data_IF_151966717603
#
_entry.id   IF_151966717603
#
_cell.length_a   1.000
_cell.length_b   1.000
_cell.length_c   1.000
_cell.angle_alpha   90.00
_cell.angle_beta   90.00
_cell.angle_gamma   90.00
#
_symmetry.space_group_name_H-M   'P 1'
#
loop_
_entity.id
_entity.type
_entity.pdbx_description
1 polymer ?
#
# COMPACT_ATOMS: atom_id res chain seq x y z
N UNK A 1 -42.42 2.83 -55.00
CA UNK A 1 -41.48 3.61 -54.42
C UNK A 1 -41.05 2.70 -53.50
N UNK A 2 -40.15 1.68 -53.01
CA UNK A 2 -39.66 1.47 -51.67
C UNK A 2 -38.09 0.85 -51.66
N UNK A 3 -36.91 2.26 -51.65
CA UNK A 3 -36.05 1.83 -50.93
C UNK A 3 -35.02 3.10 -50.49
N UNK A 4 -35.20 3.93 -49.07
CA UNK A 4 -34.44 4.56 -49.00
C UNK A 4 -34.65 4.17 -47.50
N UNK A 5 -35.22 3.08 -46.81
CA UNK A 5 -35.10 2.45 -44.99
C UNK A 5 -33.84 2.00 -44.63
N UNK A 6 -33.32 1.09 -45.29
CA UNK A 6 -31.62 0.57 -45.13
C UNK A 6 -30.74 1.29 -44.72
N UNK A 7 -30.55 1.91 -45.77
CA UNK A 7 -29.31 3.35 -45.40
C UNK A 7 -29.53 4.40 -44.70
N UNK A 8 -30.62 5.16 -44.01
CA UNK A 8 -30.85 5.77 -42.84
C UNK A 8 -30.81 4.71 -41.53
N UNK A 9 -31.40 4.02 -41.57
CA UNK A 9 -30.61 2.90 -40.37
C UNK A 9 -29.54 2.70 -40.00
N UNK A 10 -28.49 2.26 -41.30
CA UNK A 10 -27.17 2.32 -41.02
C UNK A 10 -26.16 3.76 -40.82
N UNK A 11 -26.79 4.63 -41.76
CA UNK A 11 -26.21 5.32 -41.03
C UNK A 11 -26.09 6.62 -39.12
N UNK A 12 -27.31 6.51 -39.03
CA UNK A 12 -27.83 6.53 -37.57
C UNK A 12 -26.85 5.43 -36.69
N UNK A 13 -26.51 4.03 -37.17
CA UNK A 13 -26.12 3.39 -36.19
C UNK A 13 -24.51 3.38 -36.48
N UNK A 14 -24.28 4.29 -37.16
CA UNK A 14 -22.53 4.16 -37.91
C UNK A 14 -22.42 5.64 -37.29
N UNK A 15 -23.39 6.72 -37.25
CA UNK A 15 -23.39 8.15 -36.19
C UNK A 15 -23.15 7.81 -34.41
N UNK A 16 -23.91 6.96 -34.51
CA UNK A 16 -23.65 6.36 -32.51
C UNK A 16 -22.63 5.72 -32.28
N UNK A 17 -22.48 4.64 -32.92
CA UNK A 17 -21.06 4.05 -33.27
C UNK A 17 -19.44 5.32 -32.94
N UNK A 18 -19.91 6.59 -33.94
CA UNK A 18 -18.57 7.27 -33.57
C UNK A 18 -18.95 8.28 -32.57
N UNK A 19 -20.07 8.63 -31.75
CA UNK A 19 -20.00 9.67 -30.82
C UNK A 19 -19.79 7.95 -29.63
N UNK A 20 -19.48 6.70 -29.25
CA UNK A 20 -19.04 6.04 -28.53
C UNK A 20 -18.06 6.33 -28.11
N UNK A 21 -17.36 5.68 -29.69
CA UNK A 21 -15.90 5.95 -29.92
C UNK A 21 -15.03 6.92 -29.38
N UNK A 22 -16.52 8.36 -29.87
CA UNK A 22 -15.35 9.73 -29.56
C UNK A 22 -15.35 9.90 -27.92
N UNK A 23 -16.62 9.06 -27.37
CA UNK A 23 -16.60 9.45 -25.57
C UNK A 23 -15.70 8.50 -25.23
N UNK A 24 -15.11 6.91 -25.80
CA UNK A 24 -14.16 6.31 -25.45
C UNK A 24 -12.75 7.03 -25.38
N UNK A 25 -12.57 7.73 -26.65
CA UNK A 25 -10.95 8.74 -26.96
C UNK A 25 -10.95 9.15 -25.48
N UNK A 26 -12.15 10.56 -25.52
CA UNK A 26 -12.12 11.29 -24.55
C UNK A 26 -11.98 10.70 -23.37
N UNK A 27 -12.32 9.49 -22.87
CA UNK A 27 -12.63 9.19 -21.50
C UNK A 27 -10.55 8.66 -21.98
N UNK A 28 -10.50 7.68 -22.41
CA UNK A 28 -8.72 7.34 -22.46
C UNK A 28 -8.24 8.51 -22.47
N UNK A 29 -8.08 9.34 -22.95
CA UNK A 29 -7.10 10.96 -23.23
C UNK A 29 -6.78 11.44 -21.43
N UNK A 30 -8.46 11.51 -21.17
CA UNK A 30 -8.31 12.03 -19.48
C UNK A 30 -7.60 11.25 -18.57
N UNK A 31 -8.02 9.93 -18.87
CA UNK A 31 -6.92 8.79 -17.90
C UNK A 31 -5.45 9.23 -18.20
N UNK A 32 -5.12 8.70 -18.95
CA UNK A 32 -4.01 8.89 -20.09
C UNK A 32 -3.36 9.91 -19.49
N UNK A 33 -3.86 11.40 -19.36
CA UNK A 33 -3.09 12.40 -19.02
C UNK A 33 -3.40 12.80 -17.70
N UNK A 34 -4.31 12.09 -16.70
CA UNK A 34 -4.02 12.03 -15.45
C UNK A 34 -3.34 10.64 -14.98
N UNK A 35 -2.81 9.78 -15.70
CA UNK A 35 -1.49 8.62 -15.39
C UNK A 35 -0.55 9.75 -15.34
N UNK A 36 0.30 10.10 -17.19
CA UNK A 36 1.26 11.02 -17.06
C UNK A 36 1.25 12.18 -16.45
N UNK A 37 0.28 12.62 -15.21
CA UNK A 37 0.58 13.99 -14.60
C UNK A 37 0.87 12.88 -13.23
N UNK A 38 0.40 11.89 -12.97
CA UNK A 38 0.79 10.83 -11.78
C UNK A 38 2.19 10.74 -11.32
N UNK A 39 2.91 9.84 -12.53
CA UNK A 39 4.11 9.83 -13.09
C UNK A 39 5.36 10.38 -12.89
N UNK A 40 4.36 11.82 -13.70
CA UNK A 40 5.38 13.21 -12.95
C UNK A 40 5.41 13.55 -11.87
N UNK A 41 4.54 13.45 -10.75
CA UNK A 41 4.38 13.63 -9.81
C UNK A 41 5.17 12.76 -8.84
N UNK A 42 5.04 11.59 -9.25
CA UNK A 42 6.05 10.25 -8.46
C UNK A 42 7.27 10.58 -8.92
N UNK A 43 7.73 10.91 -10.14
CA UNK A 43 9.29 11.11 -10.72
C UNK A 43 9.58 12.71 -9.64
N UNK A 44 9.03 13.41 -9.17
CA UNK A 44 9.40 14.94 -8.77
C UNK A 44 9.67 14.65 -7.23
N UNK A 45 8.76 13.51 -6.78
CA UNK A 45 8.34 13.27 -5.48
C UNK A 45 9.93 12.67 -5.41
N UNK A 46 9.94 10.96 -6.06
CA UNK A 46 11.39 10.41 -5.82
C UNK A 46 12.77 11.23 -5.80
N UNK A 47 12.75 12.26 -6.71
CA UNK A 47 13.83 13.19 -6.58
C UNK A 47 13.91 13.97 -5.56
N UNK A 48 12.51 14.48 -5.29
CA UNK A 48 12.68 14.82 -3.55
C UNK A 48 13.13 14.54 -3.03
N UNK A 49 12.87 13.07 -2.18
CA UNK A 49 13.26 11.87 -1.15
C UNK A 49 14.51 11.59 -1.53
N UNK A 50 15.23 12.26 -2.60
CA UNK A 50 16.66 11.35 -2.74
C UNK A 50 17.59 12.84 -2.30
N UNK A 51 17.13 13.93 -2.55
CA UNK A 51 18.02 15.41 -1.89
C UNK A 51 17.69 15.27 -0.67
N UNK A 52 16.51 15.37 0.05
CA UNK A 52 16.69 14.88 1.58
C UNK A 52 17.22 13.70 2.19
N UNK A 53 17.25 12.98 1.60
CA UNK A 53 18.63 11.62 1.84
C UNK A 53 19.50 12.07 2.01
N UNK A 54 19.98 12.89 0.88
CA UNK A 54 21.69 13.64 0.93
C UNK A 54 21.78 14.50 2.00
N UNK A 55 20.85 15.13 2.59
CA UNK A 55 21.08 15.94 3.56
C UNK A 55 21.15 15.40 4.95
N UNK A 56 20.09 14.43 5.06
CA UNK A 56 20.41 13.53 6.43
C UNK A 56 22.13 12.87 6.42
N UNK A 57 22.86 12.76 5.46
CA UNK A 57 24.08 12.36 5.68
C UNK A 57 25.19 12.92 5.99
N UNK A 58 24.66 14.56 6.07
CA UNK A 58 25.14 15.46 6.15
C UNK A 58 25.11 16.35 7.72
N UNK A 59 23.93 16.51 8.18
CA UNK A 59 23.70 16.84 9.16
C UNK A 59 22.57 16.13 9.65
N UNK A 60 23.00 15.67 11.07
CA UNK A 60 22.32 14.47 11.67
C UNK A 60 20.89 15.22 12.50
N UNK A 61 21.08 16.52 12.91
CA UNK A 61 20.01 16.81 14.11
C UNK A 61 19.01 18.19 13.88
N UNK A 62 19.10 19.15 13.01
CA UNK A 62 18.96 20.54 13.09
C UNK A 62 17.42 20.67 12.58
N UNK A 63 16.94 20.36 11.56
CA UNK A 63 15.55 20.93 11.13
C UNK A 63 14.75 19.85 9.70
N UNK A 64 14.96 18.84 11.41
CA UNK A 64 13.52 17.87 10.52
C UNK A 64 12.00 17.65 11.52
N UNK A 65 11.36 17.90 11.32
CA UNK A 65 9.92 18.35 12.36
C UNK A 65 9.61 16.64 11.84
N UNK A 66 9.59 16.24 13.08
CA UNK A 66 8.20 15.00 13.78
C UNK A 66 7.20 14.85 13.07
N UNK A 67 6.49 13.71 12.83
CA UNK A 67 4.83 13.06 12.07
C UNK A 67 4.00 14.03 13.39
N UNK A 68 4.70 13.61 14.60
CA UNK A 68 3.61 14.22 15.58
C UNK A 68 3.50 15.94 15.80
N UNK A 69 4.52 16.40 15.34
CA UNK A 69 4.33 17.86 15.22
C UNK A 69 3.84 18.10 13.65
N UNK A 70 3.89 17.72 13.26
CA UNK A 70 3.55 18.23 11.34
C UNK A 70 1.35 17.54 11.55
N UNK A 71 1.08 16.41 12.33
CA UNK A 71 -0.22 16.06 12.64
C UNK A 71 -0.17 15.42 14.08
N UNK A 72 -0.92 15.77 14.74
CA UNK A 72 -0.65 15.96 16.45
C UNK A 72 -1.68 14.94 16.60
N UNK A 73 -2.98 14.76 15.78
CA UNK A 73 -4.32 13.89 15.84
C UNK A 73 -4.03 12.78 15.01
N UNK A 74 -3.70 11.55 15.67
CA UNK A 74 -3.55 10.31 15.04
C UNK A 74 -4.76 10.26 14.40
N UNK A 75 -5.92 10.33 14.73
CA UNK A 75 -6.61 10.52 13.31
C UNK A 75 -6.77 10.79 11.94
N UNK A 76 -6.68 11.99 11.93
CA UNK A 76 -6.33 13.02 11.23
C UNK A 76 -4.92 12.30 10.10
N UNK A 77 -3.87 11.52 10.64
CA UNK A 77 -3.14 10.69 9.91
C UNK A 77 -3.51 9.66 9.28
N UNK A 78 -4.18 8.78 9.82
CA UNK A 78 -4.79 7.25 9.30
C UNK A 78 -6.06 8.10 8.16
N UNK A 79 -6.76 8.73 8.44
CA UNK A 79 -7.19 9.08 7.21
C UNK A 79 -6.58 10.05 6.06
N UNK A 80 -5.37 11.14 6.31
CA UNK A 80 -4.83 10.87 4.78
C UNK A 80 -3.86 9.69 4.94
N UNK A 81 -3.50 8.67 5.07
CA UNK A 81 -2.96 7.39 4.81
C UNK A 81 -3.62 6.58 3.72
N UNK A 82 -5.15 6.59 4.36
CA UNK A 82 -6.33 6.64 3.40
C UNK A 82 -6.30 7.14 1.78
N UNK A 83 -6.26 8.17 1.72
CA UNK A 83 -6.04 9.16 0.87
C UNK A 83 -5.22 8.06 0.12
N UNK A 84 -3.77 8.36 0.85
CA UNK A 84 -2.75 7.90 -0.30
C UNK A 84 -3.24 6.82 -0.72
N UNK A 85 -3.12 5.55 -0.23
CA UNK A 85 -4.11 4.41 -0.39
C UNK A 85 -5.18 4.21 -1.59
N UNK A 86 -5.70 4.42 -1.44
CA UNK A 86 -6.94 5.09 -2.03
C UNK A 86 -6.25 5.97 -3.78
N UNK A 87 -6.05 6.78 -3.45
CA UNK A 87 -5.14 7.22 -4.75
C UNK A 87 -4.07 6.39 -5.16
N UNK A 88 -3.38 5.67 -4.64
CA UNK A 88 -2.53 4.66 -5.38
C UNK A 88 -2.88 3.30 -6.02
N UNK A 89 -4.51 2.92 -5.41
CA UNK A 89 -5.21 1.52 -5.73
C UNK A 89 -5.87 2.28 -7.01
N UNK A 90 -6.50 3.45 -6.66
CA UNK A 90 -7.00 4.06 -8.30
C UNK A 90 -6.07 3.59 -9.42
N UNK A 91 -5.08 3.45 -9.83
CA UNK A 91 -4.19 3.06 -10.84
C UNK A 91 -4.06 1.59 -11.02
N UNK A 92 -4.82 0.90 -10.28
CA UNK A 92 -4.23 -0.56 -10.42
C UNK A 92 -4.82 -1.29 -11.43
N UNK A 93 -4.78 -1.44 -12.14
CA UNK A 93 -5.81 -2.63 -13.27
C UNK A 93 -5.75 -3.30 -13.19
N UNK A 94 -7.01 -4.21 -13.77
CA UNK A 94 -7.25 -5.75 -13.47
C UNK A 94 -5.83 -6.31 -14.53
N UNK A 95 -5.87 -5.90 -15.48
CA UNK A 95 -4.59 -6.28 -16.54
C UNK A 95 -3.46 -6.25 -15.53
N UNK A 96 -2.93 -5.88 -14.65
CA UNK A 96 -1.64 -5.78 -14.17
C UNK A 96 -1.82 -7.40 -13.56
N UNK A 97 -2.78 -7.20 -12.80
CA UNK A 97 -2.87 -8.88 -12.20
C UNK A 97 -2.73 -10.05 -13.68
N UNK A 98 -3.31 -9.45 -14.45
CA UNK A 98 -3.29 -10.77 -15.25
C UNK A 98 -1.85 -11.42 -16.25
N UNK A 99 -1.13 -9.69 -16.10
CA UNK A 99 0.37 -9.74 -16.69
C UNK A 99 1.33 -10.34 -15.72
N UNK A 100 1.17 -9.91 -14.46
CA UNK A 100 1.88 -10.37 -13.05
C UNK A 100 1.82 -11.98 -12.63
N UNK A 101 0.39 -12.67 -13.76
CA UNK A 101 0.59 -14.15 -13.60
C UNK A 101 0.61 -14.62 -14.94
N UNK A 102 1.15 -14.02 -16.13
CA UNK A 102 1.37 -14.35 -17.52
C UNK A 102 2.82 -14.93 -17.23
N UNK A 103 2.35 -16.69 -17.52
CA UNK A 103 3.69 -17.28 -17.59
C UNK A 103 4.96 -16.50 -17.83
N UNK A 104 5.90 -16.66 -17.32
CA UNK A 104 7.45 -16.31 -17.79
C UNK A 104 8.31 -17.94 -18.58
N UNK A 105 8.68 -17.68 -19.28
CA UNK A 105 9.16 -18.84 -19.86
C UNK A 105 10.08 -19.34 -19.25
N UNK A 106 10.03 -20.84 -19.15
CA UNK A 106 11.08 -21.77 -17.90
C UNK A 106 12.44 -21.15 -18.19
N UNK A 107 13.08 -20.44 -18.84
CA UNK A 107 14.38 -20.26 -18.82
C UNK A 107 15.37 -18.77 -18.38
N UNK A 108 14.03 -18.25 -17.63
CA UNK A 108 14.48 -17.36 -16.63
C UNK A 108 14.60 -17.58 -15.16
N UNK A 109 15.25 -18.53 -14.88
CA UNK A 109 15.31 -19.23 -13.22
C UNK A 109 15.68 -17.92 -12.69
N UNK A 110 15.83 -16.60 -12.33
CA UNK A 110 16.43 -15.66 -11.62
C UNK A 110 15.82 -14.21 -11.46
N UNK A 111 14.44 -14.22 -11.52
CA UNK A 111 13.87 -12.83 -10.92
C UNK A 111 12.22 -13.54 -10.27
N UNK A 112 12.43 -12.55 -9.34
CA UNK A 112 10.92 -12.45 -8.60
C UNK A 112 9.92 -12.06 -9.57
N UNK A 113 8.35 -12.10 -9.27
CA UNK A 113 7.14 -12.50 -9.50
C UNK A 113 7.04 -10.79 -10.15
N UNK A 114 7.69 -10.13 -10.41
CA UNK A 114 7.55 -8.38 -10.78
C UNK A 114 8.67 -8.04 -11.83
N UNK A 115 9.30 -8.85 -12.46
CA UNK A 115 10.53 -8.24 -13.26
C UNK A 115 10.22 -7.81 -14.05
N UNK A 116 9.01 -7.91 -15.44
CA UNK A 116 8.86 -7.06 -16.34
C UNK A 116 8.30 -5.50 -16.15
N UNK A 117 9.54 -4.89 -16.00
CA UNK A 117 9.86 -3.53 -15.55
C UNK A 117 8.74 -2.54 -15.90
N UNK A 118 7.64 -2.94 -17.28
CA UNK A 118 7.20 -1.96 -17.94
C UNK A 118 5.63 -2.41 -17.96
N UNK A 119 5.25 -3.18 -16.91
CA UNK A 119 4.28 -3.61 -17.44
C UNK A 119 2.98 -3.77 -15.72
N UNK A 120 3.76 -3.96 -14.88
CA UNK A 120 3.26 -3.78 -13.51
C UNK A 120 3.86 -2.55 -12.48
N UNK A 121 4.01 -1.30 -13.39
CA UNK A 121 4.41 -0.19 -12.53
C UNK A 121 3.46 0.27 -11.04
N UNK A 122 2.15 0.03 -11.48
CA UNK A 122 1.16 0.42 -9.67
C UNK A 122 1.28 -0.88 -8.78
N UNK A 123 1.77 -2.01 -8.81
CA UNK A 123 1.33 -3.04 -8.13
C UNK A 123 2.72 -2.73 -7.37
N UNK A 124 3.93 -2.50 -8.50
CA UNK A 124 5.31 -2.17 -7.47
C UNK A 124 4.92 -0.91 -7.01
N UNK A 125 5.01 0.43 -7.07
CA UNK A 125 4.91 1.00 -6.58
C UNK A 125 3.65 1.09 -5.33
N UNK A 126 2.74 0.61 -5.71
CA UNK A 126 1.79 0.61 -4.58
C UNK A 126 2.37 -0.56 -3.42
N UNK A 127 3.45 -1.79 -3.55
CA UNK A 127 4.47 -2.28 -2.60
C UNK A 127 5.38 -1.25 -1.95
N UNK A 128 5.83 -0.47 -2.68
CA UNK A 128 7.31 0.77 -2.66
C UNK A 128 6.33 1.14 -1.15
N UNK A 129 4.75 1.98 -1.85
CA UNK A 129 4.48 2.60 -0.77
C UNK A 129 4.97 1.92 0.84
N UNK A 130 4.03 0.75 0.84
CA UNK A 130 3.71 -0.24 1.90
C UNK A 130 4.94 -0.39 2.34
N UNK A 131 6.51 -0.29 1.88
CA UNK A 131 8.10 -0.37 2.25
C UNK A 131 8.00 0.55 2.77
N UNK A 132 7.73 1.70 1.99
CA UNK A 132 8.67 3.07 2.56
C UNK A 132 7.40 3.51 3.87
N UNK A 133 5.74 3.18 4.29
CA UNK A 133 5.65 3.61 5.11
C UNK A 133 6.02 2.94 6.39
N UNK A 134 6.27 1.49 6.83
CA UNK A 134 6.79 0.85 7.70
C UNK A 134 8.15 1.18 8.02
N UNK A 135 9.35 1.63 7.09
CA UNK A 135 10.35 2.32 7.14
C UNK A 135 10.28 3.96 7.83
N UNK A 136 9.20 4.23 7.49
CA UNK A 136 9.01 5.68 8.01
C UNK A 136 8.66 5.75 9.31
N UNK A 137 7.59 4.58 9.56
CA UNK A 137 7.45 4.34 11.38
C UNK A 137 8.26 4.12 12.07
N UNK A 138 9.51 2.89 11.24
CA UNK A 138 10.45 2.92 11.92
C UNK A 138 11.50 4.04 12.10
N UNK A 139 11.97 4.62 11.09
CA UNK A 139 12.97 6.24 11.31
C UNK A 139 12.34 6.62 12.28
N UNK A 140 10.86 7.52 12.16
CA UNK A 140 10.01 8.30 13.23
C UNK A 140 10.30 7.94 14.48
N UNK A 141 10.35 6.57 14.80
CA UNK A 141 10.61 5.85 16.11
C UNK A 141 12.03 5.70 16.70
N UNK A 142 13.02 5.56 15.85
CA UNK A 142 14.27 5.64 16.35
C UNK A 142 15.32 7.18 15.76
N UNK A 143 14.84 7.97 15.52
CA UNK A 143 14.90 9.35 15.32
C UNK A 143 14.99 9.98 16.40
N UNK A 144 13.97 9.92 17.65
CA UNK A 144 14.13 10.81 18.87
C UNK A 144 15.13 10.47 19.81
N UNK A 145 16.60 11.31 19.83
CA UNK A 145 17.34 11.05 20.87
C UNK A 145 16.37 10.75 22.57
N UNK A 146 15.47 11.15 22.56
CA UNK A 146 14.61 11.69 24.17
C UNK A 146 13.71 10.06 24.15
N UNK A 147 14.30 9.41 25.42
CA UNK A 147 13.05 8.31 25.02
C UNK A 147 11.97 8.97 25.65
N UNK A 148 12.04 8.95 26.18
CA UNK A 148 10.09 10.02 26.93
C UNK A 148 9.12 10.09 25.18
N UNK A 149 10.37 10.43 24.47
CA UNK A 149 9.59 11.21 22.70
C UNK A 149 9.52 10.34 22.12
N UNK A 150 10.40 9.11 22.12
CA UNK A 150 10.22 7.84 21.38
C UNK A 150 9.13 7.16 21.74
N UNK A 151 8.73 6.90 23.12
CA UNK A 151 7.73 6.52 23.66
C UNK A 151 6.33 6.89 22.96
N UNK A 152 6.04 8.60 23.00
CA UNK A 152 4.99 8.82 22.61
C UNK A 152 4.76 8.40 21.17
N UNK A 153 5.87 8.63 20.45
CA UNK A 153 5.85 8.44 18.97
C UNK A 153 5.18 7.23 18.60
N UNK A 154 5.44 5.95 19.70
CA UNK A 154 5.14 4.71 19.45
C UNK A 154 3.84 4.74 20.07
N UNK A 155 2.85 5.18 21.03
CA UNK A 155 2.05 5.27 21.15
C UNK A 155 1.11 6.17 20.27
N UNK A 156 1.26 6.96 19.96
CA UNK A 156 1.18 7.99 18.95
C UNK A 156 0.63 6.93 17.13
N UNK A 157 1.51 6.03 17.09
CA UNK A 157 1.60 5.40 16.00
C UNK A 157 0.46 4.23 16.44
N UNK A 158 0.85 3.79 17.68
CA UNK A 158 -0.34 2.40 18.23
C UNK A 158 -2.29 3.15 17.39
N UNK A 159 -2.14 4.18 18.02
CA UNK A 159 -3.35 5.26 17.68
C UNK A 159 -3.60 5.16 16.47
N UNK A 160 -2.80 5.34 15.61
CA UNK A 160 -3.10 5.74 13.95
C UNK A 160 -3.45 4.33 13.33
N UNK A 161 -2.09 2.98 13.54
CA UNK A 161 -2.73 1.85 13.42
C UNK A 161 -4.41 1.18 13.80
N UNK A 162 -4.85 1.51 14.98
CA UNK A 162 -5.96 1.15 15.02
C UNK A 162 -7.33 2.21 14.26
N UNK A 163 -6.70 3.26 14.28
CA UNK A 163 -7.80 3.89 13.11
C UNK A 163 -7.59 3.51 11.93
N UNK A 164 -6.64 3.31 11.38
CA UNK A 164 -6.62 2.40 10.13
C UNK A 164 -7.53 1.07 10.29
N UNK A 165 -7.50 0.47 11.34
CA UNK A 165 -8.05 -0.87 11.38
C UNK A 165 -10.42 -0.43 11.02
N UNK A 166 -10.51 0.76 12.09
CA UNK A 166 -11.74 1.33 12.04
C UNK A 166 -12.06 1.62 10.77
N UNK A 167 -11.24 2.21 10.61
CA UNK A 167 -11.62 2.68 8.46
C UNK A 167 -11.70 1.47 7.80
N UNK A 168 -11.18 -0.13 8.15
CA UNK A 168 -10.91 -0.71 7.14
C UNK A 168 -9.58 -0.73 6.19
N UNK A 169 -8.80 0.38 6.67
CA UNK A 169 -7.16 0.51 5.95
C UNK A 169 -6.18 -0.96 6.58
N UNK A 170 -6.49 -1.59 5.90
CA UNK A 170 -5.86 -3.04 6.50
C UNK A 170 -3.73 -2.62 6.01
N UNK A 171 -3.93 -2.22 4.80
CA UNK A 171 -2.59 -1.94 4.36
C UNK A 171 -1.94 -1.39 5.24
N UNK A 172 -2.28 -0.01 5.14
CA UNK A 172 -1.50 1.00 6.22
C UNK A 172 -1.58 0.72 7.82
N UNK A 173 -1.96 -0.09 8.00
CA UNK A 173 -1.88 -1.13 9.18
C UNK A 173 -1.23 -2.34 9.70
N UNK A 174 -1.04 -2.82 8.39
CA UNK A 174 -0.26 -4.16 8.65
C UNK A 174 1.27 -3.24 8.46
N UNK A 175 1.52 -2.19 7.71
CA UNK A 175 2.21 -1.35 7.34
C UNK A 175 3.13 -0.91 8.54
N UNK A 176 2.14 -0.22 9.09
CA UNK A 176 2.59 0.39 10.40
C UNK A 176 3.24 -0.96 11.68
N UNK A 177 2.00 -2.20 11.71
CA UNK A 177 3.18 -2.97 12.72
C UNK A 177 3.98 -3.28 12.38
N UNK A 178 4.21 -3.47 10.89
CA UNK A 178 5.67 -4.04 10.13
C UNK A 178 6.99 -3.38 10.77
N UNK A 179 6.46 -2.01 10.49
CA UNK A 179 7.41 -1.11 11.00
C UNK A 179 7.73 -0.95 12.18
N UNK A 180 6.93 -1.28 13.41
CA UNK A 180 7.46 -1.11 14.70
C UNK A 180 7.91 -2.10 14.77
N UNK A 181 7.84 -3.69 14.72
CA UNK A 181 7.96 -5.11 14.62
C UNK A 181 9.47 -5.11 13.90
N UNK A 182 10.02 -3.98 13.47
CA UNK A 182 11.90 -4.18 12.80
C UNK A 182 12.47 -4.39 13.96
N UNK A 183 13.73 -4.99 13.74
CA UNK A 183 14.51 -5.76 14.41
C UNK A 183 15.26 -3.87 15.43
N UNK A 184 15.29 -3.05 14.57
CA UNK A 184 16.08 -1.84 14.95
C UNK A 184 15.15 -1.16 16.36
N UNK A 185 13.75 -1.27 15.61
CA UNK A 185 12.38 -0.85 16.74
C UNK A 185 12.62 -1.43 17.68
N UNK A 186 12.15 -3.14 17.90
CA UNK A 186 11.34 -4.08 18.42
C UNK A 186 12.53 -4.09 19.63
N UNK A 187 13.98 -3.83 19.34
CA UNK A 187 15.13 -4.13 20.71
C UNK A 187 15.07 -2.66 21.43
N UNK A 188 14.27 -1.46 21.47
CA UNK A 188 14.48 -0.43 21.84
C UNK A 188 13.82 -0.74 23.22
N UNK A 189 14.22 -2.29 24.56
CA UNK A 189 13.27 -2.51 25.44
C UNK A 189 13.19 -1.41 26.34
N UNK A 190 14.06 -0.35 26.55
CA UNK A 190 13.91 0.48 27.89
C UNK A 190 12.47 1.76 27.52
N UNK A 191 12.45 1.61 26.18
CA UNK A 191 11.71 3.07 25.47
C UNK A 191 10.07 1.63 25.47
N UNK A 192 10.37 0.57 24.98
CA UNK A 192 8.64 -0.40 25.17
C UNK A 192 8.35 -0.55 26.73
N UNK A 193 9.65 -0.51 27.42
CA UNK A 193 8.77 -0.54 29.17
C UNK A 193 8.35 1.02 29.47
N UNK A 194 8.29 1.75 28.88
CA UNK A 194 7.46 3.27 29.00
C UNK A 194 5.83 2.93 28.62
N UNK A 195 5.83 2.19 27.86
CA UNK A 195 4.33 1.88 27.20
C UNK A 195 3.17 1.19 27.62
N UNK A 196 2.10 1.01 27.56
CA UNK A 196 1.35 0.12 27.55
C UNK A 196 0.89 -0.37 26.53
N UNK A 197 1.51 -2.02 26.37
CA UNK A 197 1.45 -2.41 25.14
C UNK A 197 0.57 -3.06 24.61
N UNK A 198 -0.80 -3.73 25.23
CA UNK A 198 -2.51 -4.00 25.07
C UNK A 198 -2.66 -4.09 23.72
N UNK A 199 -3.27 -2.52 23.61
CA UNK A 199 -3.35 -1.89 22.44
C UNK A 199 -2.78 -2.68 21.32
N UNK A 200 -1.73 -2.78 21.21
CA UNK A 200 -0.61 -2.99 20.28
C UNK A 200 -0.77 -4.49 19.90
N UNK A 201 -0.25 -5.23 20.96
CA UNK A 201 -0.83 -6.85 21.02
C UNK A 201 -1.89 -7.18 20.35
N UNK A 202 -2.98 -6.26 20.75
CA UNK A 202 -4.26 -6.33 19.82
C UNK A 202 -4.35 -5.99 18.22
N UNK A 203 -4.00 -5.63 18.04
CA UNK A 203 -3.42 -5.09 16.88
C UNK A 203 -2.71 -6.32 16.15
N UNK A 204 -1.57 -6.53 16.46
CA UNK A 204 -0.88 -7.37 16.28
C UNK A 204 -1.48 -9.04 16.44
N UNK A 205 -2.52 -9.42 16.90
CA UNK A 205 -3.40 -10.42 16.98
C UNK A 205 -4.27 -10.40 15.63
N UNK A 206 -5.20 -9.18 15.67
CA UNK A 206 -5.95 -9.23 14.06
C UNK A 206 -5.12 -9.15 13.12
N UNK A 207 -3.82 -8.88 12.69
CA UNK A 207 -2.78 -9.35 11.42
C UNK A 207 -1.77 -10.64 11.77
N UNK A 208 -2.12 -11.16 12.82
CA UNK A 208 -1.22 -12.64 12.96
C UNK A 208 -1.71 -13.56 11.71
N UNK A 209 -0.55 -14.26 10.84
CA UNK A 209 -0.67 -14.82 10.06
C UNK A 209 -1.07 -16.24 10.60
N UNK A 210 -0.82 -16.57 11.80
CA UNK A 210 -1.49 -18.16 12.34
C UNK A 210 -2.84 -18.45 11.41
N UNK A 211 -3.34 -19.65 11.20
CA UNK A 211 -4.37 -20.55 10.04
C UNK A 211 -4.58 -19.72 9.15
N UNK A 212 -3.46 -18.97 8.30
CA UNK A 212 -4.01 -18.57 7.12
C UNK A 212 -4.31 -16.82 7.71
N UNK A 213 -3.93 -16.28 8.49
CA UNK A 213 -4.66 -14.85 8.09
C UNK A 213 -5.92 -14.75 8.63
N UNK A 214 -6.16 -15.84 9.72
CA UNK A 214 -8.08 -16.07 10.02
C UNK A 214 -8.68 -14.95 10.39
N UNK A 215 -8.08 -14.03 12.12
CA UNK A 215 -8.57 -13.25 12.29
C UNK A 215 -8.49 -11.67 11.14
N UNK A 216 -7.57 -11.53 10.25
CA UNK A 216 -7.81 -10.58 9.42
C UNK A 216 -8.72 -10.70 8.48
N UNK A 217 -9.05 -12.23 8.26
CA UNK A 217 -9.80 -12.28 7.03
C UNK A 217 -11.34 -12.23 7.54
N UNK A 218 -11.69 -12.53 8.54
CA UNK A 218 -12.93 -12.46 9.41
C UNK A 218 -12.84 -11.12 9.73
N UNK A 219 -12.10 -9.69 9.96
CA UNK A 219 -12.30 -8.28 9.93
C UNK A 219 -12.30 -7.99 8.06
N UNK A 220 -11.85 -8.24 7.49
CA UNK A 220 -11.77 -7.87 5.91
C UNK A 220 -13.11 -8.60 5.62
N UNK A 221 -13.78 -9.70 6.05
CA UNK A 221 -15.16 -9.96 5.41
C UNK A 221 -16.04 -8.94 5.97
N UNK A 222 -16.16 -8.58 7.26
CA UNK A 222 -16.74 -7.69 8.16
C UNK A 222 -16.71 -6.44 7.17
N UNK A 223 -15.32 -5.44 6.97
CA UNK A 223 -15.12 -4.51 6.24
C UNK A 223 -16.17 -4.46 4.58
N UNK A 224 -16.20 -6.02 4.23
CA UNK A 224 -16.65 -5.88 2.94
C UNK A 224 -18.49 -6.09 2.93
N UNK A 225 -18.51 -7.12 3.83
CA UNK A 225 -20.23 -6.95 4.42
C UNK A 225 -20.67 -5.04 4.39
N UNK A 226 -19.54 -4.61 5.55
CA UNK A 226 -19.95 -2.94 5.88
C UNK A 226 -20.13 -2.25 4.31
N UNK A 227 -19.11 -2.51 3.82
CA UNK A 227 -19.20 -1.33 2.43
C UNK A 227 -20.32 -2.21 1.71
N UNK A 228 -20.91 -3.09 1.30
CA UNK A 228 -21.87 -3.60 0.43
C UNK A 228 -23.14 -2.95 1.26
N UNK A 229 -23.28 -2.53 2.25
CA UNK A 229 -24.86 -2.01 3.10
C UNK A 229 -24.43 -0.69 3.47
N UNK A 230 -23.55 -0.15 2.53
CA UNK A 230 -23.06 0.86 3.79
C UNK A 230 -24.02 2.62 3.33
N UNK A 231 -24.35 3.70 3.99
CA UNK A 231 -25.03 4.39 4.12
C UNK A 231 -24.32 5.91 4.24
N UNK A 232 -22.95 5.69 4.04
CA UNK A 232 -21.80 6.74 4.17
C UNK A 232 -20.91 6.22 3.01
N UNK A 233 -20.02 7.56 2.63
CA UNK A 233 -18.50 6.73 1.73
C UNK A 233 -17.86 6.62 2.63
N UNK A 234 -17.86 6.80 4.08
CA UNK A 234 -16.68 5.90 4.86
C UNK A 234 -16.88 4.78 4.76
N UNK A 235 -17.88 4.29 4.94
CA UNK A 235 -18.49 2.86 5.59
C UNK A 235 -17.89 1.66 4.12
N UNK A 236 -18.14 2.65 2.89
CA UNK A 236 -17.69 1.56 1.61
C UNK A 236 -15.74 0.99 1.57
N UNK A 237 -15.05 2.14 2.24
CA UNK A 237 -13.70 1.83 1.90
C UNK A 237 -13.39 0.25 2.63
N UNK A 238 -12.54 -0.23 1.78
CA UNK A 238 -12.11 -0.97 1.99
C UNK A 238 -10.81 -1.35 1.50
N UNK A 239 -9.84 -1.22 2.35
CA UNK A 239 -8.30 -1.50 1.74
C UNK A 239 -7.60 -2.85 2.26
N UNK A 240 -7.57 -3.66 1.15
CA UNK A 240 -6.83 -5.19 1.85
C UNK A 240 -5.39 -5.10 2.38
N UNK A 241 -5.15 -5.95 2.93
CA UNK A 241 -3.34 -6.11 2.75
C UNK A 241 -2.62 -6.95 2.04
N UNK A 242 -2.63 -6.07 0.92
CA UNK A 242 -2.12 -6.16 -0.41
C UNK A 242 -1.59 -7.55 -0.92
N UNK A 243 -0.07 -7.37 0.03
CA UNK A 243 0.56 -8.30 -0.52
C UNK A 243 0.03 -10.20 -0.44
N UNK A 244 -1.13 -10.35 0.84
CA UNK A 244 -1.92 -10.95 1.19
C UNK A 244 -3.17 -11.65 -0.16
N UNK A 245 -3.17 -10.19 -0.50
CA UNK A 245 -4.64 -10.72 -1.20
C UNK A 245 -3.90 -11.00 -2.74
N UNK A 246 -2.41 -10.41 -3.50
CA UNK A 246 -2.01 -11.04 -4.59
C UNK A 246 -0.90 -12.19 -3.94
N UNK A 247 -1.19 -12.72 -3.13
CA UNK A 247 -0.20 -14.31 -2.87
C UNK A 247 -1.53 -15.34 -3.27
N UNK A 248 -2.62 -15.10 -2.58
CA UNK A 248 -4.18 -15.58 -2.88
C UNK A 248 -4.20 -15.77 -4.55
N UNK A 249 -4.21 -14.77 -4.83
CA UNK A 249 -4.61 -14.86 -6.13
C UNK A 249 -3.33 -15.72 -6.95
N UNK A 250 -2.25 -15.26 -6.63
CA UNK A 250 -1.11 -16.12 -6.98
C UNK A 250 -1.19 -17.35 -7.02
N UNK A 251 -1.55 -18.64 -5.55
CA UNK A 251 -1.63 -19.54 -5.71
C UNK A 251 -2.88 -20.35 -6.39
N UNK A 252 -4.18 -19.45 -6.45
CA UNK A 252 -5.09 -19.96 -7.15
C UNK A 252 -4.94 -20.49 -8.67
N UNK A 253 -3.69 -18.91 -9.33
CA UNK A 253 -3.56 -19.44 -10.74
C UNK A 253 -2.61 -20.60 -10.78
N UNK A 254 -1.42 -20.54 -9.67
CA UNK A 254 -0.77 -21.96 -10.02
C UNK A 254 -1.40 -23.36 -9.32
N UNK A 255 -2.46 -23.20 -8.56
CA UNK A 255 -2.87 -23.99 -8.17
C UNK A 255 -3.79 -25.09 -8.83
N UNK A 256 -4.12 -24.22 -10.41
CA UNK A 256 -5.38 -25.14 -10.89
C UNK A 256 -4.53 -25.09 -12.65
N UNK A 257 -4.63 -25.95 -13.40
CA UNK A 257 -4.58 -26.14 -14.77
C UNK A 257 -5.67 -25.24 -15.91
N UNK A 258 -4.80 -24.52 -16.49
CA UNK A 258 -5.70 -23.23 -17.66
C UNK A 258 -6.17 -24.29 -18.79
N UNK A 259 -5.88 -25.36 -18.72
CA UNK A 259 -7.18 -26.45 -18.81
C UNK A 259 -7.08 -27.58 -18.81
N UNK A 260 -8.37 -28.42 -19.34
CA UNK A 260 -8.64 -29.69 -18.52
C UNK A 260 -8.06 -30.93 -19.19
N UNK A 261 -8.27 -31.61 -18.72
CA UNK A 261 -7.67 -33.04 -19.13
C UNK A 261 -8.32 -33.19 -20.64
N UNK A 262 -9.46 -33.06 -20.65
CA UNK A 262 -9.76 -32.59 -22.55
C UNK A 262 -9.33 -31.43 -23.51
N UNK A 263 -8.43 -30.66 -23.19
CA UNK A 263 -8.17 -29.51 -23.66
C UNK A 263 -9.14 -28.41 -23.84
N UNK A 264 -10.11 -28.70 -22.92
CA UNK A 264 -11.14 -27.55 -22.94
C UNK A 264 -10.50 -26.32 -22.03
N UNK A 265 -10.74 -24.98 -22.29
CA UNK A 265 -10.33 -24.45 -20.63
C UNK A 265 -11.17 -24.55 -19.74
N UNK A 266 -10.02 -24.49 -18.71
CA UNK A 266 -11.00 -24.41 -17.35
C UNK A 266 -11.46 -23.42 -16.87
N UNK A 267 -12.61 -23.58 -17.13
CA UNK A 267 -13.41 -21.94 -16.90
C UNK A 267 -13.70 -21.67 -15.37
N UNK A 268 -13.82 -22.76 -14.59
CA UNK A 268 -14.00 -22.41 -12.97
C UNK A 268 -12.79 -22.09 -12.76
N UNK A 269 -11.56 -21.87 -13.06
CA UNK A 269 -10.46 -21.23 -12.40
C UNK A 269 -10.24 -19.83 -12.49
N UNK A 270 -10.55 -19.92 -13.79
CA UNK A 270 -11.16 -18.20 -14.45
C UNK A 270 -11.72 -17.38 -14.02
N UNK A 271 -12.87 -18.40 -13.46
CA UNK A 271 -14.46 -17.96 -13.05
C UNK A 271 -13.73 -17.10 -10.97
N UNK A 272 -13.17 -18.47 -10.66
CA UNK A 272 -13.02 -17.76 -9.17
C UNK A 272 -11.45 -16.70 -9.18
N UNK A 273 -10.68 -16.66 -10.51
CA UNK A 273 -9.41 -15.61 -10.14
C UNK A 273 -10.51 -14.11 -10.83
N UNK A 274 -11.25 -14.25 -11.60
CA UNK A 274 -12.54 -13.10 -11.73
C UNK A 274 -13.15 -12.45 -10.58
N UNK A 275 -13.72 -13.34 -9.33
CA UNK A 275 -14.26 -13.20 -8.63
C UNK A 275 -13.11 -11.93 -7.53
N UNK A 276 -11.72 -12.91 -7.47
CA UNK A 276 -11.37 -12.18 -6.71
C UNK A 276 -10.98 -10.48 -7.00
N UNK A 277 -10.30 -10.77 -8.58
CA UNK A 277 -10.53 -9.13 -8.99
C UNK A 277 -11.33 -8.13 -8.93
N UNK A 278 -12.58 -8.77 -9.37
CA UNK A 278 -13.67 -8.17 -8.96
C UNK A 278 -13.96 -7.61 -8.08
N UNK A 279 -14.00 -7.89 -7.00
CA UNK A 279 -14.16 -7.54 -5.58
C UNK A 279 -13.08 -6.50 -5.04
N UNK A 280 -11.76 -6.82 -5.65
CA UNK A 280 -10.88 -5.59 -5.43
C UNK A 280 -11.12 -4.37 -6.12
N UNK A 281 -11.68 -4.85 -7.12
CA UNK A 281 -12.32 -3.47 -8.70
C UNK A 281 -13.42 -2.60 -8.19
N UNK A 282 -13.83 -3.02 -7.23
CA UNK A 282 -15.29 -2.54 -6.89
C UNK A 282 -14.76 -1.62 -5.52
N UNK A 283 -13.75 -1.97 -4.92
CA UNK A 283 -12.83 -1.66 -3.62
C UNK A 283 -12.47 -0.48 -3.58
N UNK A 284 -11.22 -0.12 -5.76
CA UNK A 284 -10.72 0.90 -5.52
C UNK A 284 -11.46 1.90 -6.44
N UNK A 285 -12.73 1.93 -6.54
CA UNK A 285 -13.83 3.09 -6.94
C UNK A 285 -14.11 4.11 -5.78
N UNK A 286 -13.74 3.53 -4.16
CA UNK A 286 -14.18 4.92 -3.45
C UNK A 286 -13.85 6.02 -3.57
N UNK A 287 -14.32 7.44 -3.67
CA UNK A 287 -13.81 8.28 -3.34
C UNK A 287 -13.90 8.24 -2.31
N UNK A 288 -12.43 8.90 -1.21
CA UNK A 288 -12.10 9.07 -0.38
C UNK A 288 -12.72 10.44 0.83
N UNK A 289 -13.40 9.90 1.72
CA UNK A 289 -14.27 10.81 2.63
C UNK A 289 -13.87 11.88 2.81
N UNK A 290 -12.81 11.95 3.33
CA UNK A 290 -11.85 12.92 4.82
C UNK A 290 -11.15 14.39 3.71
N UNK A 291 -11.71 15.29 4.77
CA UNK A 291 -10.70 16.21 4.13
C UNK A 291 -9.21 16.43 4.01
N UNK A 292 -8.71 16.52 2.66
CA UNK A 292 -7.50 16.51 2.10
C UNK A 292 -6.56 17.28 2.92
N UNK A 293 -5.41 17.23 3.42
CA UNK A 293 -4.18 18.27 4.41
C UNK A 293 -3.26 17.85 3.18
N UNK A 294 -3.04 18.69 3.13
CA UNK A 294 -1.66 19.09 1.57
C UNK A 294 -0.24 18.79 2.41
N UNK A 295 -0.54 19.53 3.92
CA UNK A 295 1.00 19.88 4.62
C UNK A 295 1.11 17.99 4.76
N UNK A 296 0.28 17.24 5.30
CA UNK A 296 0.19 16.10 6.13
C UNK A 296 0.95 15.03 4.68
N UNK A 297 -0.22 15.20 3.53
CA UNK A 297 0.21 14.67 2.71
C UNK A 297 1.85 14.76 2.00
N UNK A 298 2.13 15.42 1.99
CA UNK A 298 3.36 16.34 1.51
C UNK A 298 4.66 15.54 2.58
N UNK A 299 4.43 15.25 3.83
CA UNK A 299 5.22 15.01 4.50
C UNK A 299 5.47 13.72 4.63
N UNK A 300 4.26 12.49 4.55
CA UNK A 300 3.86 11.31 4.47
C UNK A 300 4.78 11.10 3.21
N UNK A 301 4.89 11.56 1.94
CA UNK A 301 5.32 11.43 0.52
C UNK A 301 6.77 11.76 0.66
N UNK A 302 7.55 12.54 1.46
CA UNK A 302 8.60 13.19 1.25
C UNK A 302 9.16 13.27 2.54
N UNK A 303 8.90 12.72 3.44
CA UNK A 303 9.92 12.49 5.04
C UNK A 303 10.82 11.50 4.58
N UNK A 304 12.12 12.07 4.28
CA UNK A 304 13.23 10.99 4.13
C UNK A 304 13.05 9.78 4.94
N UNK A 305 13.45 8.83 4.74
CA UNK A 305 13.43 7.80 5.75
C UNK A 305 14.67 6.77 5.71
N UNK A 306 15.29 5.96 6.58
CA UNK A 306 16.61 6.10 7.19
C UNK A 306 16.66 4.47 5.95
N UNK A 307 17.68 4.00 5.80
CA UNK A 307 18.01 2.32 5.14
C UNK A 307 18.22 1.69 6.32
N UNK A 308 18.34 0.26 6.34
CA UNK A 308 17.94 -0.79 7.60
C UNK A 308 19.44 -0.25 8.16
N UNK A 309 20.61 -0.13 7.64
CA UNK A 309 21.92 0.22 8.27
C UNK A 309 21.53 1.32 9.07
N UNK A 310 21.20 2.60 8.97
CA UNK A 310 21.29 3.57 9.19
C UNK A 310 19.52 3.50 10.73
N UNK A 311 18.61 2.71 10.12
CA UNK A 311 17.89 2.53 11.52
C UNK A 311 18.84 1.68 12.86
N UNK A 312 19.63 0.81 11.78
CA UNK A 312 20.25 0.07 13.31
C UNK A 312 21.10 1.15 14.00
N UNK A 313 21.95 2.18 13.12
CA UNK A 313 22.79 2.90 14.18
C UNK A 313 21.99 4.18 14.63
N UNK A 314 21.00 4.75 14.60
CA UNK A 314 20.28 5.21 15.15
C UNK A 314 19.77 4.50 16.57
N UNK A 315 19.12 2.84 16.59
CA UNK A 315 18.50 2.34 17.17
C UNK A 315 19.86 2.07 18.35
N UNK A 316 21.19 2.10 18.21
CA UNK A 316 22.18 1.43 18.84
C UNK A 316 22.76 2.51 19.65
N UNK A 317 22.23 3.89 19.05
CA UNK A 317 22.76 5.16 19.56
C UNK A 317 21.68 5.99 20.55
N UNK A 318 20.28 5.19 20.41
CA UNK A 318 19.50 5.64 21.27
C UNK A 318 19.33 4.64 22.78
N UNK A 319 20.20 3.19 22.37
CA UNK A 319 19.87 2.44 23.12
C UNK A 319 20.93 1.58 23.15
N UNK A 320 21.97 1.60 23.26
CA UNK A 320 22.94 0.87 22.98
C UNK A 320 22.94 -0.85 23.16
N UNK A 321 24.41 -1.29 22.45
CA UNK A 321 24.08 -3.05 21.97
C UNK A 321 23.91 -3.79 23.62
N UNK A 322 22.95 -4.74 23.39
CA UNK A 322 22.87 -5.63 24.71
C UNK A 322 24.09 -7.31 24.54
N UNK A 323 23.54 -7.47 23.41
CA UNK A 323 24.49 -8.88 23.55
C UNK A 323 25.44 -9.13 22.46
N UNK A 324 26.64 -10.48 22.23
CA UNK A 324 27.51 -10.25 21.49
C UNK A 324 27.32 -9.70 20.22
N UNK A 325 26.39 -10.52 19.21
CA UNK A 325 25.65 -10.16 18.02
C UNK A 325 25.42 -8.62 17.73
N UNK A 326 24.28 -7.89 18.76
CA UNK A 326 24.67 -6.58 18.11
C UNK A 326 25.74 -5.91 18.65
N UNK A 327 27.18 -5.99 19.17
CA UNK A 327 27.85 -5.13 19.75
C UNK A 327 29.12 -5.66 18.36
N UNK A 328 28.83 -6.62 17.61
CA UNK A 328 29.20 -7.08 16.24
C UNK A 328 28.96 -6.17 15.24
N UNK A 329 27.45 -6.43 15.06
CA UNK A 329 26.55 -5.23 14.38
C UNK A 329 27.37 -3.95 14.55
N UNK A 330 27.10 -3.53 15.58
CA UNK A 330 27.16 -2.31 15.52
C UNK A 330 29.09 -1.91 14.96
N UNK A 331 29.64 -2.73 15.25
CA UNK A 331 31.45 -2.43 14.93
C UNK A 331 31.07 -2.54 13.32
N UNK A 332 30.54 -2.92 12.09
CA UNK A 332 30.47 -3.40 11.52
C UNK A 332 30.01 -2.11 10.66
N UNK A 333 28.72 -1.15 11.74
CA UNK A 333 28.37 -0.40 10.96
C UNK A 333 28.74 1.46 11.42
N UNK A 334 29.93 1.24 12.10
CA UNK A 334 30.96 2.12 12.24
C UNK A 334 31.96 2.06 11.55
#
# INVERSE_FOLDING_TARGET
>A
IPSCVPVLHRCQCQELHRKTMHQMTQSLIRKLTTLNQYEDVLSKLNASVTDRLTVLKTKPQSIQRDVVTICSDPYTLAQQLTHIELERLSHIGPEEFVQAFAHKDPLDNNKTCFSDLKKTSNLEAYVEWFNRLSYLVATEICMPVKKKHRARVIEYFIDVARECFNIGNFNSLMAIISGMNMSPVSRLKKTWAKIKTAKFDILEHQMDPSSNFYNYRTALRGAAQRSLTAHSNREKIVIPFFSLLIKDIYFLNEGCANRLMNGHINFEKFWELAKQVSEFMTWRQVECPFERDRKILQYLLTAPVFSEDALYLASYESEGPENHIEKERWKTLR
#
